data_IF_626593185462
#
_entry.id   IF_626593185462
#
_cell.length_a   1.000
_cell.length_b   1.000
_cell.length_c   1.000
_cell.angle_alpha   90.00
_cell.angle_beta   90.00
_cell.angle_gamma   90.00
#
_symmetry.space_group_name_H-M   'P 1'
#
loop_
_entity.id
_entity.type
_entity.pdbx_description
1 polymer ?
#
# COMPACT_ATOMS: atom_id res chain seq x y z
N UNK A 1 40.77 5.77 20.61
CA UNK A 1 40.53 4.60 20.00
C UNK A 1 40.13 3.63 20.82
N UNK A 2 38.60 3.38 21.06
CA UNK A 2 38.02 2.27 20.78
C UNK A 2 36.86 1.87 19.85
N UNK A 3 37.22 0.88 19.45
CA UNK A 3 35.99 0.25 18.40
C UNK A 3 34.62 0.25 18.47
N UNK A 4 34.18 0.24 17.65
CA UNK A 4 32.57 0.12 17.74
C UNK A 4 32.55 -0.98 17.41
N UNK A 5 31.14 -2.09 18.39
CA UNK A 5 31.00 -3.50 17.45
C UNK A 5 29.89 -3.32 16.48
N UNK A 6 30.39 -3.80 15.37
CA UNK A 6 29.78 -4.08 14.26
C UNK A 6 28.13 -4.53 14.44
N UNK A 7 26.83 -3.68 13.95
CA UNK A 7 25.38 -4.10 14.13
C UNK A 7 25.32 -4.78 13.64
N UNK A 8 24.91 -6.08 13.76
CA UNK A 8 24.51 -7.07 12.94
C UNK A 8 23.34 -6.31 11.96
N UNK A 9 23.33 -6.05 10.76
CA UNK A 9 22.27 -5.96 9.72
C UNK A 9 21.33 -7.17 9.73
N UNK A 10 20.07 -6.70 10.12
CA UNK A 10 18.89 -7.90 9.86
C UNK A 10 18.16 -7.05 8.55
N UNK A 11 18.11 -7.51 7.81
CA UNK A 11 17.44 -7.10 6.52
C UNK A 11 16.39 -6.35 6.23
N UNK A 12 16.18 -5.20 5.78
CA UNK A 12 15.29 -4.15 5.85
C UNK A 12 13.57 -5.12 5.24
N UNK A 13 12.50 -4.80 5.44
CA UNK A 13 11.35 -5.53 4.73
C UNK A 13 11.40 -5.16 3.59
N UNK A 14 12.09 -4.38 2.97
CA UNK A 14 12.73 -4.39 1.29
C UNK A 14 13.20 -5.48 0.93
N UNK A 15 14.39 -5.62 1.62
CA UNK A 15 15.19 -7.23 1.23
C UNK A 15 14.31 -8.40 0.93
N UNK A 16 13.54 -8.16 2.61
CA UNK A 16 12.51 -9.48 2.54
C UNK A 16 11.55 -9.74 1.65
N UNK A 17 10.61 -8.82 1.06
CA UNK A 17 9.99 -8.88 -0.30
C UNK A 17 10.72 -9.49 -1.32
N UNK A 18 12.07 -8.53 -1.51
CA UNK A 18 12.38 -8.73 -2.84
C UNK A 18 13.13 -10.20 -2.97
N UNK A 19 13.10 -11.12 -1.76
CA UNK A 19 13.33 -12.48 -1.94
C UNK A 19 12.13 -13.53 -2.24
N UNK A 20 10.77 -12.89 -1.73
CA UNK A 20 9.65 -13.31 -2.59
C UNK A 20 9.64 -13.25 -3.46
N UNK A 21 9.50 -12.19 -4.12
CA UNK A 21 9.61 -11.98 -5.63
C UNK A 21 10.73 -11.71 -6.23
N UNK A 22 10.18 -11.62 -7.79
CA UNK A 22 11.71 -11.75 -8.98
C UNK A 22 12.39 -13.14 -8.83
N UNK A 23 11.74 -14.41 -8.37
CA UNK A 23 12.07 -15.48 -8.47
C UNK A 23 12.26 -16.23 -9.53
N UNK A 24 13.02 -17.44 -9.76
CA UNK A 24 12.81 -18.07 -10.96
C UNK A 24 12.47 -18.78 -10.85
N UNK A 25 11.53 -19.27 -10.57
CA UNK A 25 9.96 -19.49 -10.17
C UNK A 25 9.21 -18.59 -10.46
N UNK A 26 8.59 -17.37 -10.53
CA UNK A 26 8.09 -16.34 -10.97
C UNK A 26 7.84 -16.18 -12.24
N UNK A 27 9.06 -16.27 -12.72
CA UNK A 27 9.62 -15.99 -13.99
C UNK A 27 9.30 -17.03 -14.70
N UNK A 28 9.15 -18.40 -14.52
CA UNK A 28 9.07 -19.60 -15.30
C UNK A 28 6.76 -19.52 -15.28
N UNK A 29 6.25 -18.69 -13.95
CA UNK A 29 5.11 -18.57 -13.91
C UNK A 29 4.71 -17.45 -15.24
N UNK A 30 4.80 -16.99 -14.87
CA UNK A 30 4.91 -15.57 -15.77
C UNK A 30 4.56 -15.79 -17.36
N UNK A 31 6.25 -16.70 -18.02
CA UNK A 31 5.87 -17.12 -18.86
C UNK A 31 4.81 -18.27 -19.52
N UNK A 32 4.41 -19.41 -18.87
CA UNK A 32 3.78 -20.19 -19.03
C UNK A 32 2.17 -19.42 -18.96
N UNK A 33 2.27 -18.27 -18.17
CA UNK A 33 0.67 -17.37 -18.14
C UNK A 33 0.51 -16.80 -18.90
N UNK A 34 1.45 -16.14 -20.12
CA UNK A 34 1.61 -15.48 -20.82
C UNK A 34 1.22 -16.18 -22.33
N UNK A 35 1.33 -17.24 -21.72
CA UNK A 35 0.74 -18.57 -22.49
C UNK A 35 -0.34 -18.91 -22.94
N UNK A 36 -1.26 -18.65 -22.11
CA UNK A 36 -2.52 -18.48 -21.29
C UNK A 36 -2.90 -19.55 -20.87
N UNK A 37 -2.16 -20.68 -20.30
CA UNK A 37 -1.85 -21.61 -19.03
C UNK A 37 -2.58 -21.00 -17.46
N UNK A 38 -3.48 -21.16 -17.29
CA UNK A 38 -4.28 -20.80 -15.88
C UNK A 38 -3.96 -20.99 -14.74
N UNK A 39 -3.41 -22.56 -14.64
CA UNK A 39 -2.85 -23.47 -13.44
C UNK A 39 -1.70 -22.01 -13.42
N UNK A 40 -0.82 -21.76 -13.62
CA UNK A 40 0.51 -21.27 -13.59
C UNK A 40 -0.37 -19.55 -13.18
N UNK A 41 -1.03 -19.12 -13.87
CA UNK A 41 -1.93 -17.44 -12.97
C UNK A 41 -2.31 -17.71 -11.48
N UNK A 42 -3.16 -18.94 -11.25
CA UNK A 42 -3.54 -19.21 -10.10
C UNK A 42 -2.60 -18.85 -9.04
N UNK A 43 -1.83 -19.78 -9.80
CA UNK A 43 -0.13 -19.72 -8.52
C UNK A 43 0.75 -17.96 -8.80
N UNK A 44 0.42 -16.88 -9.61
CA UNK A 44 1.15 -15.61 -9.27
C UNK A 44 -0.09 -15.08 -8.47
N UNK A 45 -1.35 -15.75 -8.64
CA UNK A 45 -2.49 -14.62 -7.98
C UNK A 45 -1.97 -15.09 -6.31
N UNK A 46 -1.87 -16.09 -6.05
CA UNK A 46 -1.60 -16.57 -4.52
C UNK A 46 -0.52 -16.18 -4.24
N UNK A 47 0.65 -15.84 -4.98
CA UNK A 47 2.00 -15.08 -4.30
C UNK A 47 1.62 -14.11 -3.82
N UNK A 48 0.69 -13.29 -4.91
CA UNK A 48 0.78 -11.62 -4.85
C UNK A 48 -0.70 -11.26 -4.06
N UNK A 49 -2.11 -12.30 -3.93
CA UNK A 49 -3.56 -11.85 -2.90
C UNK A 49 -2.78 -10.76 -1.78
N UNK A 50 -1.97 -11.35 -1.06
CA UNK A 50 -1.96 -10.53 0.48
C UNK A 50 -1.42 -9.27 0.04
N UNK A 51 -0.72 -9.04 -0.60
CA UNK A 51 0.25 -7.89 -1.05
C UNK A 51 -0.79 -6.44 -1.97
N UNK A 52 -1.56 -6.94 -3.18
CA UNK A 52 -2.46 -6.09 -3.92
C UNK A 52 -3.59 -6.44 -2.91
N UNK A 53 -3.62 -7.10 -2.14
CA UNK A 53 -5.21 -6.91 -1.43
C UNK A 53 -4.94 -5.76 -0.36
N UNK A 54 -3.54 -5.74 0.41
CA UNK A 54 -3.14 -4.90 1.82
C UNK A 54 -2.62 -3.45 0.61
N UNK A 55 -2.42 -3.38 -0.57
CA UNK A 55 -2.02 -2.26 -1.13
C UNK A 55 -3.29 -1.54 -1.18
N UNK A 56 -4.71 -2.01 -2.14
CA UNK A 56 -6.09 -1.60 -1.83
C UNK A 56 -6.33 -1.18 -0.75
N UNK A 57 -6.35 -1.79 0.15
CA UNK A 57 -7.15 -1.71 1.46
C UNK A 57 -6.78 -0.51 1.98
N UNK A 58 -5.30 -0.29 1.97
CA UNK A 58 -4.15 0.94 2.26
C UNK A 58 -4.81 2.95 1.64
N UNK A 59 -5.04 2.16 0.19
CA UNK A 59 -5.68 2.65 -0.91
C UNK A 59 -7.25 3.65 -0.79
N UNK A 60 -8.24 2.58 -0.41
CA UNK A 60 -9.33 2.54 -0.46
C UNK A 60 -9.68 2.72 1.26
N UNK A 61 -9.08 2.45 2.17
CA UNK A 61 -9.75 2.12 3.82
C UNK A 61 -11.23 1.22 3.62
N UNK A 62 -11.51 0.84 2.63
CA UNK A 62 -13.06 -0.06 3.02
C UNK A 62 -12.01 -1.65 2.68
N UNK A 63 -12.73 -2.51 3.34
CA UNK A 63 -12.73 -4.04 3.26
C UNK A 63 -13.07 -4.34 1.75
N UNK A 64 -14.27 -4.13 1.70
CA UNK A 64 -15.34 -4.08 0.40
C UNK A 64 -14.71 -3.13 -1.03
N UNK A 65 -14.23 -1.88 -0.83
CA UNK A 65 -13.53 -1.61 -1.98
C UNK A 65 -12.05 -2.27 -2.56
N UNK A 66 -11.63 -2.56 -1.44
CA UNK A 66 -9.99 -3.71 -1.06
C UNK A 66 -10.57 -4.71 -2.38
N UNK A 67 -11.35 -5.17 -2.07
CA UNK A 67 -11.37 -6.72 -2.29
C UNK A 67 -11.73 -6.60 -3.81
N UNK A 68 -13.12 -5.39 -4.05
CA UNK A 68 -13.16 -5.77 -5.45
C UNK A 68 -12.05 -4.63 -6.49
N UNK A 69 -11.05 -4.20 -5.99
CA UNK A 69 -10.34 -3.26 -6.53
C UNK A 69 -8.55 -4.33 -6.86
N UNK A 70 -8.93 -5.27 -5.90
CA UNK A 70 -8.00 -6.73 -5.95
C UNK A 70 -8.58 -7.59 -7.06
N UNK A 71 -9.39 -7.74 -6.85
CA UNK A 71 -10.34 -8.67 -8.06
C UNK A 71 -10.16 -8.40 -9.31
N UNK A 72 -10.67 -6.87 -9.61
CA UNK A 72 -10.64 -6.18 -10.77
C UNK A 72 -9.08 -5.79 -11.45
N UNK A 73 -7.88 -5.95 -10.30
CA UNK A 73 -6.79 -5.64 -10.75
C UNK A 73 -6.46 -7.04 -11.04
N UNK A 74 -6.29 -7.77 -11.00
CA UNK A 74 -6.06 -9.44 -11.05
C UNK A 74 -6.66 -10.01 -12.52
N UNK A 75 -8.23 -9.44 -12.89
CA UNK A 75 -8.77 -9.77 -14.09
C UNK A 75 -7.94 -8.75 -15.09
N UNK A 76 -7.47 -7.51 -14.66
CA UNK A 76 -6.77 -6.54 -15.77
C UNK A 76 -5.51 -7.51 -16.11
N UNK A 77 -4.81 -8.33 -15.10
CA UNK A 77 -3.38 -8.56 -14.99
C UNK A 77 -3.54 -9.84 -15.99
N UNK A 78 -4.55 -10.56 -15.78
CA UNK A 78 -4.56 -11.84 -16.54
C UNK A 78 -5.21 -11.63 -18.22
N UNK A 79 -5.84 -10.50 -18.79
CA UNK A 79 -6.11 -9.93 -19.51
C UNK A 79 -4.87 -8.93 -20.41
N UNK A 80 -3.74 -8.25 -19.90
CA UNK A 80 -3.00 -7.56 -20.20
C UNK A 80 -1.42 -8.76 -20.12
N UNK A 81 -1.32 -9.76 -19.14
CA UNK A 81 -0.03 -10.61 -18.95
C UNK A 81 0.22 -10.98 -20.23
N UNK A 82 -0.42 -10.63 -21.13
CA UNK A 82 0.40 -11.39 -22.95
C UNK A 82 1.78 -10.47 -22.94
N UNK A 83 0.99 -8.65 -23.12
CA UNK A 83 1.65 -7.73 -22.91
C UNK A 83 2.66 -7.23 -22.45
N UNK A 84 3.04 -8.18 -21.34
CA UNK A 84 4.01 -7.79 -20.04
C UNK A 84 5.21 -8.12 -20.61
N UNK A 85 5.94 -7.48 -20.55
CA UNK A 85 7.31 -7.32 -21.28
C UNK A 85 8.57 -8.06 -20.50
N UNK A 86 8.45 -7.80 -19.51
CA UNK A 86 9.98 -7.63 -18.17
C UNK A 86 10.75 -6.51 -17.79
N UNK A 87 10.62 -5.13 -18.76
CA UNK A 87 11.04 -4.74 -18.35
C UNK A 87 11.06 -3.40 -17.04
N UNK A 88 10.25 -4.39 -15.81
CA UNK A 88 9.95 -3.91 -14.30
C UNK A 88 9.71 -5.22 -13.61
N UNK A 89 10.09 -5.31 -12.87
CA UNK A 89 9.75 -6.29 -12.09
C UNK A 89 7.79 -6.59 -11.61
N UNK A 90 7.62 -8.12 -12.15
CA UNK A 90 6.30 -8.10 -11.70
C UNK A 90 5.44 -7.54 -10.66
N UNK A 91 5.93 -7.18 -9.80
CA UNK A 91 5.87 -6.43 -8.23
C UNK A 91 5.11 -5.35 -8.92
N UNK A 92 6.05 -4.36 -9.70
CA UNK A 92 5.61 -2.95 -9.66
C UNK A 92 4.86 -2.96 -10.96
N UNK A 93 4.47 -3.90 -11.63
CA UNK A 93 3.69 -4.08 -13.05
C UNK A 93 2.21 -4.46 -12.07
N UNK A 94 1.95 -5.45 -11.28
CA UNK A 94 0.87 -5.41 -10.92
C UNK A 94 0.15 -4.13 -9.90
N UNK A 95 1.17 -3.67 -8.99
CA UNK A 95 0.82 -2.81 -8.12
C UNK A 95 0.68 -1.59 -9.25
N UNK A 96 1.27 -1.21 -10.39
CA UNK A 96 0.34 -0.18 -11.14
C UNK A 96 -1.18 -0.48 -11.84
N UNK A 97 -1.35 -1.29 -11.94
CA UNK A 97 -2.49 -2.09 -12.08
C UNK A 97 -3.72 -1.48 -11.10
N UNK A 98 -3.25 -2.18 -9.64
CA UNK A 98 -3.93 -2.07 -8.66
C UNK A 98 -4.23 -0.50 -8.60
N UNK A 99 -3.12 0.63 -8.57
CA UNK A 99 -2.94 2.21 -8.31
C UNK A 99 -4.11 2.47 -9.19
N UNK A 100 -4.24 1.94 -10.58
CA UNK A 100 -5.26 2.48 -11.49
C UNK A 100 -6.21 2.04 -11.36
N UNK A 101 -7.08 1.18 -11.14
CA UNK A 101 -7.82 0.41 -10.81
C UNK A 101 -9.03 0.86 -9.74
N UNK A 102 -7.46 1.52 -8.90
CA UNK A 102 -8.31 2.38 -7.54
C UNK A 102 -8.73 3.96 -7.71
N UNK A 103 -7.53 4.09 -8.67
CA UNK A 103 -8.06 5.66 -9.30
C UNK A 103 -9.23 5.59 -9.88
N UNK A 104 -9.55 5.10 -10.95
CA UNK A 104 -10.55 4.61 -11.38
C UNK A 104 -11.62 4.56 -11.09
N UNK A 105 -12.06 3.61 -9.95
CA UNK A 105 -12.94 3.77 -9.01
C UNK A 105 -13.61 5.10 -8.10
N UNK A 106 -12.48 5.52 -7.84
CA UNK A 106 -12.63 7.09 -7.19
C UNK A 106 -12.99 8.25 -8.41
N UNK A 107 -12.34 8.19 -9.39
CA UNK A 107 -12.92 8.96 -10.64
C UNK A 107 -14.65 8.48 -10.98
N UNK A 108 -14.72 7.49 -11.34
CA UNK A 108 -16.10 7.19 -11.06
C UNK A 108 -17.35 7.31 -10.20
N UNK A 109 -17.04 7.26 -9.00
CA UNK A 109 -17.20 7.64 -7.51
C UNK A 109 -18.01 8.81 -7.91
N UNK A 110 -16.84 9.91 -7.75
CA UNK A 110 -16.79 11.07 -7.89
C UNK A 110 -17.95 12.06 -9.23
N UNK A 111 -18.21 10.91 -10.34
CA UNK A 111 -18.83 11.54 -11.59
C UNK A 111 -20.00 10.98 -11.46
N UNK A 112 -20.60 10.46 -10.22
CA UNK A 112 -21.97 10.29 -10.46
C UNK A 112 -22.38 11.11 -9.32
N UNK A 113 -23.64 11.76 -9.73
CA UNK A 113 -24.16 13.04 -9.08
C UNK A 113 -24.91 12.56 -7.87
N UNK A 114 -24.22 12.30 -6.30
CA UNK A 114 -25.09 11.70 -5.60
C UNK A 114 -26.92 12.29 -5.46
N UNK A 115 -27.37 10.85 -5.67
CA UNK A 115 -29.05 11.55 -4.52
C UNK A 115 -28.34 11.29 -3.29
N UNK A 116 -28.47 12.43 -2.39
CA UNK A 116 -28.07 12.66 -1.22
C UNK A 116 -28.44 11.59 -0.13
N UNK A 117 -27.26 10.90 0.81
CA UNK A 117 -27.95 11.26 2.15
C UNK A 117 -26.21 11.03 2.57
N UNK A 118 -25.92 11.93 3.40
CA UNK A 118 -24.94 12.21 4.63
C UNK A 118 -23.74 11.28 4.72
N UNK A 119 -22.83 11.95 4.30
CA UNK A 119 -21.56 11.72 4.85
C UNK A 119 -21.30 12.16 5.65
N UNK A 120 -21.40 11.61 6.59
CA UNK A 120 -20.81 11.42 7.77
C UNK A 120 -19.77 9.92 7.32
N UNK A 121 -18.36 10.62 7.54
CA UNK A 121 -17.25 9.44 7.56
C UNK A 121 -17.60 8.67 9.33
N UNK A 122 -18.89 7.89 8.66
CA UNK A 122 -18.77 6.59 10.24
C UNK A 122 -17.53 6.32 9.43
N UNK A 123 -16.35 6.59 9.99
CA UNK A 123 -15.40 5.53 10.41
C UNK A 123 -16.54 4.51 11.51
N UNK A 124 -17.23 3.49 10.82
CA UNK A 124 -17.77 2.11 11.43
C UNK A 124 -17.28 1.78 13.01
N UNK A 125 -17.31 2.08 14.39
CA UNK A 125 -16.56 1.88 15.85
C UNK A 125 -17.20 0.30 15.50
N UNK A 126 -17.73 -0.23 14.76
CA UNK A 126 -18.05 -1.90 15.04
C UNK A 126 -16.80 -2.30 14.04
N UNK A 127 -16.06 -3.12 14.44
CA UNK A 127 -15.64 -4.78 13.61
C UNK A 127 -14.45 -4.20 12.75
N UNK A 128 -13.63 -3.88 13.56
CA UNK A 128 -12.34 -4.42 13.29
C UNK A 128 -11.47 -6.02 13.69
N UNK A 129 -12.50 -6.92 14.02
CA UNK A 129 -12.12 -8.16 14.70
C UNK A 129 -12.94 -9.43 13.11
N UNK A 130 -12.33 -8.70 11.84
CA UNK A 130 -11.88 -10.42 11.63
C UNK A 130 -10.85 -10.80 11.29
N UNK A 131 -10.52 -11.57 12.32
CA UNK A 131 -9.45 -12.45 12.68
C UNK A 131 -8.47 -12.75 11.31
N UNK A 132 -7.17 -12.00 10.69
CA UNK A 132 -6.41 -13.19 10.34
C UNK A 132 -5.04 -13.19 11.04
N UNK A 133 -4.97 -14.03 11.79
CA UNK A 133 -4.50 -14.33 13.00
C UNK A 133 -2.28 -14.22 12.60
N UNK A 134 -1.70 -13.49 12.88
CA UNK A 134 -0.69 -13.42 13.50
C UNK A 134 0.02 -12.67 14.05
N UNK A 135 1.04 -12.80 15.02
CA UNK A 135 1.08 -12.84 16.98
C UNK A 135 0.90 -11.58 17.34
N UNK A 136 0.20 -10.91 17.82
CA UNK A 136 0.34 -9.78 18.75
C UNK A 136 1.09 -9.44 19.56
N UNK A 137 1.49 -8.20 20.01
CA UNK A 137 1.72 -7.54 21.53
C UNK A 137 0.38 -7.15 21.90
N UNK A 138 0.37 -7.20 23.67
CA UNK A 138 -0.60 -7.03 24.29
C UNK A 138 -1.21 -6.07 24.57
N UNK A 139 -2.69 -6.46 25.52
CA UNK A 139 -4.20 -5.85 24.81
C UNK A 139 -3.75 -4.53 25.59
N UNK A 140 -2.99 -3.75 26.11
CA UNK A 140 -2.75 -2.21 26.69
C UNK A 140 -1.58 -1.56 25.63
N UNK A 141 -1.27 -2.06 24.69
CA UNK A 141 -0.13 -1.21 23.45
C UNK A 141 -1.54 -1.54 22.33
N UNK A 142 -2.34 -2.08 22.51
CA UNK A 142 -3.65 -2.38 21.26
C UNK A 142 -4.19 -0.90 21.12
N UNK A 143 -4.39 -0.64 22.61
CA UNK A 143 -5.50 1.01 22.74
C UNK A 143 -4.62 2.16 22.20
N UNK A 144 -3.68 2.10 22.84
CA UNK A 144 -2.81 3.52 22.04
C UNK A 144 -2.11 3.51 20.92
N UNK A 145 -1.72 2.19 20.33
CA UNK A 145 -1.19 1.68 19.38
C UNK A 145 -2.56 1.78 18.13
N UNK A 146 -3.88 1.69 18.53
CA UNK A 146 -5.05 1.86 17.75
C UNK A 146 -5.27 3.30 17.71
N UNK A 147 -5.67 3.82 18.87
CA UNK A 147 -5.78 5.38 18.47
C UNK A 147 -4.69 6.45 17.82
N UNK A 148 -3.66 6.12 17.65
CA UNK A 148 -2.56 6.97 16.80
C UNK A 148 -2.62 6.01 15.36
N UNK A 149 -2.70 5.36 15.43
CA UNK A 149 -2.95 4.47 14.00
C UNK A 149 -4.14 4.95 13.03
N UNK A 150 -5.05 4.86 14.21
CA UNK A 150 -6.56 5.85 13.45
C UNK A 150 -6.38 7.23 13.30
N UNK A 151 -5.58 7.40 13.77
CA UNK A 151 -5.54 9.20 13.51
C UNK A 151 -4.41 8.93 12.34
N UNK A 152 -4.03 8.21 12.38
CA UNK A 152 -2.65 8.43 10.72
C UNK A 152 -3.31 7.69 9.76
N UNK A 153 -4.07 6.93 9.54
CA UNK A 153 -5.11 6.80 8.72
C UNK A 153 -6.12 7.58 8.20
N UNK A 154 -6.71 8.16 9.05
CA UNK A 154 -8.07 9.22 9.01
C UNK A 154 -6.95 10.60 7.83
N UNK A 155 -6.08 10.82 8.61
CA UNK A 155 -4.75 12.13 7.95
C UNK A 155 -4.54 11.73 7.02
N UNK A 156 -4.26 10.09 6.18
CA UNK A 156 -4.02 9.46 4.83
C UNK A 156 -5.16 9.39 4.25
N UNK A 157 -6.60 9.47 4.44
CA UNK A 157 -7.80 9.04 4.21
C UNK A 157 -7.92 10.65 3.69
N UNK A 158 -7.53 11.74 4.05
CA UNK A 158 -8.01 13.04 3.94
C UNK A 158 -7.20 13.40 2.70
N UNK A 159 -6.40 13.01 1.97
CA UNK A 159 -5.41 13.37 1.03
C UNK A 159 -5.74 13.18 0.30
N UNK A 160 -5.64 13.61 -1.07
CA UNK A 160 -6.14 13.36 -2.13
C UNK A 160 -5.76 12.19 -3.16
N UNK A 161 -6.35 11.44 -3.65
CA UNK A 161 -6.03 10.22 -4.11
C UNK A 161 -5.13 9.57 -4.68
N UNK A 162 -4.71 10.65 -5.58
CA UNK A 162 -3.42 10.79 -6.38
C UNK A 162 -1.74 10.81 -5.55
N UNK A 163 -2.36 11.60 -4.61
CA UNK A 163 -1.33 12.31 -3.33
C UNK A 163 -1.16 10.81 -1.88
N UNK A 164 -2.40 10.07 -2.06
CA UNK A 164 -2.86 9.00 -1.23
C UNK A 164 -2.00 7.95 -1.67
N UNK A 165 -1.80 7.54 -3.11
CA UNK A 165 -1.34 6.89 -3.77
C UNK A 165 0.58 6.88 -3.92
N UNK A 166 1.12 7.99 -3.93
CA UNK A 166 1.74 8.19 -3.87
C UNK A 166 2.94 7.67 -2.66
N UNK A 167 1.72 8.23 -1.68
CA UNK A 167 2.14 7.84 -0.02
C UNK A 167 2.30 6.63 0.50
N UNK A 168 1.44 5.60 -0.05
CA UNK A 168 1.30 4.55 -0.19
C UNK A 168 2.43 3.38 -0.33
N UNK A 169 2.78 3.70 -1.97
CA UNK A 169 3.63 2.95 -2.91
C UNK A 169 4.68 3.58 -2.59
N UNK A 170 5.57 4.60 -2.06
CA UNK A 170 6.54 4.73 -0.91
C UNK A 170 6.61 4.32 0.38
N UNK A 171 5.55 4.58 0.97
CA UNK A 171 5.65 4.45 2.31
C UNK A 171 5.68 2.93 2.95
N UNK A 172 4.46 2.15 2.01
CA UNK A 172 3.97 0.73 2.56
C UNK A 172 4.44 -0.17 1.88
N UNK A 173 4.78 0.25 0.06
CA UNK A 173 5.49 -0.98 -0.65
C UNK A 173 7.22 -0.56 -0.78
N UNK A 174 7.31 0.64 0.07
CA UNK A 174 9.14 0.31 -0.22
C UNK A 174 9.51 1.08 -1.78
N UNK A 175 8.69 1.21 -2.10
CA UNK A 175 9.24 1.38 -3.75
C UNK A 175 9.86 2.97 -4.00
N UNK A 176 10.60 2.93 -4.53
CA UNK A 176 11.71 3.80 -5.53
C UNK A 176 11.00 4.96 -6.21
N UNK A 177 11.42 6.22 -6.42
CA UNK A 177 10.65 7.52 -6.83
C UNK A 177 10.79 7.00 -8.22
N UNK A 178 11.61 6.41 -8.78
CA UNK A 178 11.54 5.70 -10.18
C UNK A 178 10.52 4.74 -10.68
N UNK A 179 10.02 3.84 -10.16
CA UNK A 179 9.29 2.84 -9.61
C UNK A 179 7.88 3.35 -9.59
N UNK A 180 7.73 4.69 -9.03
CA UNK A 180 6.48 4.87 -8.46
C UNK A 180 5.86 6.06 -9.43
N UNK A 181 7.12 6.57 -10.31
CA UNK A 181 6.94 7.29 -11.69
C UNK A 181 6.47 6.78 -12.67
N UNK A 182 6.83 5.13 -12.78
CA UNK A 182 6.51 4.11 -14.18
C UNK A 182 5.10 3.72 -13.48
N UNK A 183 4.72 3.80 -12.00
CA UNK A 183 3.64 3.22 -11.84
C UNK A 183 2.25 4.26 -11.98
N UNK A 184 2.57 5.09 -11.68
CA UNK A 184 1.89 6.84 -12.01
C UNK A 184 1.91 7.36 -13.46
N UNK A 185 2.42 6.99 -14.19
CA UNK A 185 2.94 7.79 -15.03
C UNK A 185 3.30 9.13 -15.13
N UNK A 186 3.87 9.37 -13.97
CA UNK A 186 4.72 10.99 -13.74
C UNK A 186 6.26 10.89 -13.38
N UNK A 187 6.61 12.17 -14.33
CA UNK A 187 7.93 12.11 -13.86
C UNK A 187 8.51 12.46 -12.46
N UNK A 188 9.86 11.66 -11.89
CA UNK A 188 10.16 11.34 -10.84
C UNK A 188 10.59 12.87 -9.79
N UNK A 189 10.30 14.14 -10.69
CA UNK A 189 10.40 15.48 -9.80
C UNK A 189 9.29 15.63 -9.40
N UNK A 190 7.97 15.19 -9.97
CA UNK A 190 6.86 15.38 -9.87
C UNK A 190 6.33 14.96 -9.01
N UNK A 191 6.58 13.15 -8.54
CA UNK A 191 6.60 11.93 -7.30
C UNK A 191 7.15 12.96 -6.33
N UNK A 192 8.61 13.15 -6.21
CA UNK A 192 9.17 14.06 -5.51
C UNK A 192 8.37 14.92 -4.76
N UNK A 193 7.88 15.75 -5.75
CA UNK A 193 7.28 17.52 -5.16
C UNK A 193 5.88 16.88 -4.46
N UNK A 194 5.54 15.90 -5.31
CA UNK A 194 3.93 15.62 -4.22
C UNK A 194 4.47 15.25 -3.26
N UNK A 195 5.04 13.85 -2.85
CA UNK A 195 5.38 13.06 -1.38
C UNK A 195 5.48 13.94 -0.91
N UNK A 196 6.10 15.28 -0.83
CA UNK A 196 6.69 16.12 -0.12
C UNK A 196 5.11 16.87 0.34
N UNK A 197 4.95 17.49 -0.61
CA UNK A 197 3.69 17.92 -0.40
C UNK A 197 2.56 17.04 0.65
N UNK A 198 2.20 16.37 0.33
CA UNK A 198 1.43 15.17 1.03
C UNK A 198 2.15 15.21 2.89
N UNK A 199 3.55 14.89 2.70
CA UNK A 199 3.76 14.77 4.04
C UNK A 199 4.07 16.08 5.18
N UNK A 200 3.71 17.46 4.55
CA UNK A 200 3.59 18.48 4.95
C UNK A 200 1.70 18.38 5.50
N UNK A 201 0.99 18.19 4.48
CA UNK A 201 -0.27 17.74 4.75
C UNK A 201 -0.15 17.13 5.84
N UNK A 202 -0.31 15.59 5.80
CA UNK A 202 -0.18 15.04 6.71
C UNK A 202 0.54 15.62 8.06
N UNK A 203 1.67 15.89 8.10
CA UNK A 203 2.48 16.80 9.51
C UNK A 203 1.18 17.83 10.10
N UNK A 204 0.48 18.97 9.33
CA UNK A 204 0.09 19.73 9.94
C UNK A 204 -1.26 19.39 10.15
N UNK A 205 -2.13 18.51 9.95
CA UNK A 205 -3.20 17.26 10.38
C UNK A 205 -2.70 16.82 11.64
N UNK A 206 -1.65 16.23 11.79
CA UNK A 206 -1.32 15.35 12.95
C UNK A 206 -0.32 16.43 14.13
N UNK A 207 -0.43 18.07 13.87
CA UNK A 207 0.36 18.67 14.61
C UNK A 207 -0.09 18.52 16.31
N UNK A 208 -1.04 18.87 16.17
CA UNK A 208 -1.77 18.62 17.42
C UNK A 208 -2.56 17.56 18.36
N UNK A 209 -1.34 16.39 17.83
CA UNK A 209 -1.70 15.38 18.20
C UNK A 209 -0.12 14.56 18.31
N UNK A 210 0.86 15.67 18.07
CA UNK A 210 2.25 15.34 18.35
C UNK A 210 2.88 14.31 19.76
N UNK A 211 2.07 14.85 20.62
CA UNK A 211 2.29 13.88 22.11
C UNK A 211 2.20 12.74 21.95
N UNK A 212 1.23 12.15 21.16
CA UNK A 212 0.78 10.65 21.06
C UNK A 212 1.85 10.00 20.01
N UNK A 213 2.56 10.58 18.97
CA UNK A 213 3.56 10.51 18.12
C UNK A 213 5.00 10.61 18.68
N UNK A 214 4.79 11.63 19.94
CA UNK A 214 6.36 11.52 20.67
C UNK A 214 7.20 10.49 21.56
N UNK A 215 6.60 9.46 21.84
CA UNK A 215 7.00 8.77 22.85
C UNK A 215 8.24 8.07 22.82
N UNK A 216 9.20 8.38 22.40
CA UNK A 216 10.68 8.29 22.49
C UNK A 216 11.25 8.97 23.39
N UNK A 217 10.65 10.50 23.76
CA UNK A 217 11.31 11.77 24.61
C UNK A 217 11.29 11.44 26.10
N UNK A 218 11.90 10.28 26.40
CA UNK A 218 11.68 10.59 28.04
C UNK A 218 12.91 11.39 28.71
N UNK A 219 11.92 12.16 29.56
CA UNK A 219 13.18 13.31 30.27
C UNK A 219 13.68 12.50 31.10
N UNK A 220 15.27 12.33 31.24
CA UNK A 220 16.19 11.46 32.37
C UNK A 220 16.23 13.12 33.02
N UNK A 221 15.47 12.96 34.13
CA UNK A 221 16.36 13.23 35.91
C UNK A 221 17.48 12.85 36.34
#
# INVERSE_FOLDING_TARGET
MPASPARSDAPTSSEASARVFGSSEERHLIERSRKGDLDAFDKLVKQYEKSVFNTAYRLSGSYDDASDIAQEAFVRAWNNLKSFRGDAQFSTWIYRIVTNVFLDDRKKKRARPHRSLEDEIALDESSVERQYADPAPGPADLAEGDERRHLLNRAIYSLPEAQRAIVVLYHAQGLSYEEIGEITGQPMGTVKSRLNRARLALRDRLSGFAELFDGATRPKG
#
